data_IF_809021421386
#
_entry.id   IF_809021421386
#
_cell.length_a   1.000
_cell.length_b   1.000
_cell.length_c   1.000
_cell.angle_alpha   90.00
_cell.angle_beta   90.00
_cell.angle_gamma   90.00
#
_symmetry.space_group_name_H-M   'P 1'
#
loop_
_entity.id
_entity.type
_entity.pdbx_description
1 polymer ?
#
# COMPACT_ATOMS: atom_id res chain seq x y z
N UNK A 1 -24.39 20.44 -32.87
CA UNK A 1 -23.66 20.69 -31.23
C UNK A 1 -22.37 20.32 -30.76
N UNK A 2 -22.22 20.75 -29.63
CA UNK A 2 -20.52 20.52 -29.29
C UNK A 2 -19.87 19.15 -29.26
N UNK A 3 -19.53 18.22 -29.78
CA UNK A 3 -18.52 17.07 -29.38
C UNK A 3 -18.94 16.75 -27.87
N UNK A 4 -19.13 15.44 -27.75
CA UNK A 4 -18.47 14.80 -26.13
C UNK A 4 -17.54 15.77 -25.72
N UNK A 5 -17.36 15.94 -24.77
CA UNK A 5 -16.40 17.00 -24.40
C UNK A 5 -15.56 15.33 -23.34
N UNK A 6 -14.17 15.45 -24.32
CA UNK A 6 -13.08 14.32 -23.89
C UNK A 6 -12.57 14.77 -21.71
N UNK A 7 -13.29 13.68 -20.89
CA UNK A 7 -12.60 13.39 -19.85
C UNK A 7 -11.62 13.12 -20.23
N UNK A 8 -10.44 13.77 -18.88
CA UNK A 8 -9.24 13.35 -19.51
C UNK A 8 -8.59 13.08 -17.57
N UNK A 9 -8.00 12.14 -18.03
CA UNK A 9 -7.81 12.09 -15.90
C UNK A 9 -6.98 13.58 -15.56
N UNK A 10 -6.83 13.73 -14.89
CA UNK A 10 -6.52 14.63 -13.64
C UNK A 10 -5.00 14.72 -13.56
N UNK A 11 -3.99 15.54 -13.89
CA UNK A 11 -2.54 15.93 -13.49
C UNK A 11 -2.22 15.87 -11.94
N UNK A 12 -2.93 15.81 -11.41
CA UNK A 12 -2.98 16.67 -9.93
C UNK A 12 -4.22 16.61 -9.08
N UNK A 13 -4.50 15.67 -8.26
CA UNK A 13 -5.78 16.16 -7.51
C UNK A 13 -5.44 15.05 -6.20
N UNK A 14 -6.04 15.61 -5.43
CA UNK A 14 -5.70 15.69 -3.92
C UNK A 14 -7.25 14.31 -3.38
N UNK A 15 -6.38 13.82 -1.94
CA UNK A 15 -7.50 12.65 -1.73
C UNK A 15 -8.83 13.69 -1.07
N UNK A 16 -8.75 15.02 -0.62
CA UNK A 16 -10.40 15.66 -0.69
C UNK A 16 -11.08 16.17 -1.59
N UNK A 17 -10.52 16.14 -2.93
CA UNK A 17 -11.31 16.28 -4.17
C UNK A 17 -11.68 14.99 -4.41
N UNK A 18 -11.02 13.71 -4.49
CA UNK A 18 -11.60 12.65 -4.81
C UNK A 18 -12.96 12.29 -4.13
N UNK A 19 -12.79 12.46 -2.80
CA UNK A 19 -13.99 12.40 -1.82
C UNK A 19 -14.93 12.58 -2.19
N UNK A 20 -15.16 14.26 -2.72
CA UNK A 20 -16.42 14.34 -3.53
C UNK A 20 -16.86 13.86 -5.03
N UNK A 21 -16.50 12.59 -5.25
CA UNK A 21 -16.91 12.04 -6.50
C UNK A 21 -18.02 11.33 -5.96
N UNK A 22 -18.88 10.94 -6.78
CA UNK A 22 -20.25 9.91 -6.47
C UNK A 22 -19.41 8.22 -6.00
N UNK A 23 -19.85 8.09 -4.66
CA UNK A 23 -19.29 6.50 -4.24
C UNK A 23 -17.99 6.97 -3.91
N UNK A 24 -16.77 7.90 -3.82
CA UNK A 24 -15.74 7.57 -2.97
C UNK A 24 -16.27 7.40 -1.97
N UNK A 25 -16.88 7.67 -0.64
CA UNK A 25 -16.66 7.45 0.75
C UNK A 25 -17.95 6.26 0.87
N UNK A 26 -18.24 5.60 -0.11
CA UNK A 26 -19.67 4.62 0.02
C UNK A 26 -18.93 3.75 0.96
N UNK A 27 -19.39 3.03 2.42
CA UNK A 27 -18.98 2.14 3.05
C UNK A 27 -18.77 0.52 2.61
N UNK A 28 -17.73 0.16 2.74
CA UNK A 28 -17.63 -1.33 2.86
C UNK A 28 -17.93 -2.21 3.66
N UNK A 29 -18.27 -3.66 3.29
CA UNK A 29 -18.08 -5.06 4.08
C UNK A 29 -17.18 -4.89 5.15
N UNK A 30 -16.94 -5.05 6.57
CA UNK A 30 -15.51 -5.30 7.59
C UNK A 30 -14.99 -3.94 8.38
N UNK A 31 -14.28 -4.50 9.28
CA UNK A 31 -13.77 -3.46 10.39
C UNK A 31 -13.16 -1.82 9.87
N UNK A 32 -12.27 -2.31 8.58
CA UNK A 32 -11.53 -0.98 8.15
C UNK A 32 -12.20 -0.06 7.07
N UNK A 33 -12.05 0.53 6.88
CA UNK A 33 -12.61 1.74 5.95
C UNK A 33 -11.82 1.59 4.60
N UNK A 34 -12.87 2.14 3.66
CA UNK A 34 -11.97 1.76 2.38
C UNK A 34 -11.12 3.14 2.43
N UNK A 35 -9.80 3.09 1.98
CA UNK A 35 -9.11 4.27 1.12
C UNK A 35 -9.13 4.74 0.05
N UNK A 36 -9.02 5.97 -0.19
CA UNK A 36 -8.94 6.68 -1.39
C UNK A 36 -7.45 6.80 -1.97
N UNK A 37 -7.10 6.09 -3.37
CA UNK A 37 -5.88 6.51 -3.85
C UNK A 37 -5.63 7.04 -4.83
N UNK A 38 -6.68 7.25 -5.59
CA UNK A 38 -6.82 8.10 -6.68
C UNK A 38 -7.90 8.33 -7.71
N UNK A 39 -7.84 8.41 -8.87
CA UNK A 39 -9.40 7.95 -10.18
C UNK A 39 -8.55 7.23 -10.64
N UNK A 40 -9.65 6.31 -11.38
CA UNK A 40 -9.56 5.33 -12.33
C UNK A 40 -10.11 5.84 -13.64
N UNK A 41 -9.67 5.64 -14.74
CA UNK A 41 -9.48 6.39 -16.48
C UNK A 41 -10.54 6.47 -16.49
N UNK A 42 -11.53 5.16 -16.44
CA UNK A 42 -12.23 4.74 -17.21
C UNK A 42 -14.00 5.21 -17.22
N UNK A 43 -14.21 5.71 -15.81
CA UNK A 43 -15.26 6.78 -15.81
C UNK A 43 -15.00 7.59 -14.67
N UNK A 44 -14.13 8.03 -14.66
CA UNK A 44 -13.10 9.07 -13.83
C UNK A 44 -13.52 9.09 -12.26
N UNK A 45 -13.89 7.88 -11.59
CA UNK A 45 -14.11 7.82 -10.59
C UNK A 45 -12.98 7.62 -9.68
N UNK A 46 -13.36 7.46 -8.45
CA UNK A 46 -12.31 7.00 -7.61
C UNK A 46 -11.84 5.92 -7.75
N UNK A 47 -10.71 5.63 -7.06
CA UNK A 47 -10.26 4.42 -7.23
C UNK A 47 -9.46 4.06 -5.59
N UNK A 48 -10.23 3.19 -5.12
CA UNK A 48 -10.18 2.96 -3.92
C UNK A 48 -9.15 1.71 -3.35
N UNK A 49 -9.42 1.30 -2.48
CA UNK A 49 -8.69 0.25 -1.80
C UNK A 49 -9.54 -0.28 -0.53
N UNK A 50 -9.84 -1.96 -0.47
CA UNK A 50 -10.52 -2.19 0.89
C UNK A 50 -9.98 -3.13 1.56
N UNK A 51 -9.38 -2.49 2.84
CA UNK A 51 -8.42 -3.42 3.41
C UNK A 51 -9.07 -4.97 4.16
N UNK A 52 -10.27 -4.58 4.24
CA UNK A 52 -10.72 -6.05 4.70
C UNK A 52 -10.53 -7.09 3.19
N UNK A 53 -10.96 -7.15 2.36
CA UNK A 53 -10.91 -7.88 1.12
C UNK A 53 -9.34 -8.17 0.78
N UNK A 54 -8.63 -7.28 0.45
CA UNK A 54 -7.09 -6.64 0.68
C UNK A 54 -6.45 -6.53 1.35
N UNK A 55 -5.28 -6.84 1.83
CA UNK A 55 -4.31 -6.51 2.67
C UNK A 55 -2.87 -5.68 2.58
N UNK A 56 -2.72 -6.34 0.95
CA UNK A 56 -1.50 -5.53 0.48
C UNK A 56 -1.26 -4.68 -0.57
N UNK A 57 -0.44 -4.02 -0.64
CA UNK A 57 -0.31 -3.21 -1.83
C UNK A 57 1.60 -3.12 -2.45
N UNK A 58 1.94 -3.41 -3.46
CA UNK A 58 3.19 -2.60 -3.76
C UNK A 58 3.11 -2.55 -5.12
N UNK A 59 4.08 -1.25 -5.13
CA UNK A 59 4.18 -0.31 -6.20
C UNK A 59 5.74 0.01 -6.81
N UNK A 60 6.35 0.15 -8.14
CA UNK A 60 7.25 0.70 -8.53
C UNK A 60 6.96 1.96 -9.66
N UNK A 61 8.49 2.76 -9.41
CA UNK A 61 8.26 3.90 -10.29
C UNK A 61 9.83 4.57 -10.33
N UNK A 62 10.47 5.01 -11.01
CA UNK A 62 11.62 6.13 -11.50
C UNK A 62 11.67 7.20 -10.06
N UNK A 63 12.64 7.38 -10.26
CA UNK A 63 13.13 8.57 -9.38
C UNK A 63 11.43 9.97 -9.54
N UNK A 64 11.12 10.33 -8.49
CA UNK A 64 10.35 11.45 -8.97
C UNK A 64 8.69 11.22 -9.66
N UNK A 65 8.52 10.04 -9.75
CA UNK A 65 7.47 9.17 -10.33
C UNK A 65 6.37 9.64 -9.41
N UNK A 66 6.20 9.92 -8.33
CA UNK A 66 5.45 9.93 -7.13
C UNK A 66 5.34 8.88 -6.06
N UNK A 67 6.34 7.93 -5.54
CA UNK A 67 6.01 6.96 -5.18
C UNK A 67 5.88 6.98 -3.40
N UNK A 68 6.92 8.30 -3.34
CA UNK A 68 6.96 9.15 -1.67
C UNK A 68 6.03 9.62 -1.05
N UNK A 69 5.40 10.14 -2.62
CA UNK A 69 4.03 11.28 -2.58
C UNK A 69 2.74 10.28 -2.13
N UNK A 70 2.58 9.53 -3.13
CA UNK A 70 1.80 8.21 -2.77
C UNK A 70 1.59 7.77 -1.53
N UNK A 71 2.82 7.06 -0.66
CA UNK A 71 2.65 6.33 0.76
C UNK A 71 2.75 7.87 1.53
N UNK A 72 2.66 9.03 1.07
CA UNK A 72 2.44 10.24 2.80
C UNK A 72 0.42 10.09 1.84
N UNK A 73 0.34 10.20 0.67
CA UNK A 73 -0.95 10.41 0.30
C UNK A 73 -1.64 9.05 1.49
N UNK A 74 -1.58 8.03 1.20
CA UNK A 74 -2.14 6.91 1.99
C UNK A 74 -1.73 7.12 3.13
N UNK A 75 -0.70 7.40 3.59
CA UNK A 75 -0.52 7.50 5.19
C UNK A 75 -1.54 8.51 6.15
N UNK A 76 -1.95 9.68 5.32
CA UNK A 76 -3.00 10.98 5.64
C UNK A 76 -4.19 10.48 5.21
N UNK A 77 -4.58 8.97 4.32
CA UNK A 77 -5.84 8.80 4.37
C UNK A 77 -6.00 7.83 5.21
N UNK A 78 -5.11 7.20 5.03
CA UNK A 78 -5.08 5.75 7.13
C UNK A 78 -5.64 6.62 7.80
N UNK A 79 -5.06 7.62 8.59
CA UNK A 79 -5.55 8.81 9.52
C UNK A 79 -6.72 9.72 9.38
N UNK A 80 -6.67 10.06 8.73
CA UNK A 80 -8.28 10.17 8.05
C UNK A 80 -9.43 9.67 8.17
N UNK A 81 -9.35 8.36 8.22
CA UNK A 81 -10.80 7.48 7.88
C UNK A 81 -10.52 6.81 9.58
N UNK A 82 -9.24 7.01 10.12
CA UNK A 82 -9.33 5.69 11.62
C UNK A 82 -9.14 6.51 12.69
N UNK A 83 -9.21 5.91 13.74
CA UNK A 83 -8.64 6.34 15.02
C UNK A 83 -7.35 6.33 15.67
N UNK A 84 -6.28 6.58 16.33
CA UNK A 84 -4.89 5.89 16.45
C UNK A 84 -5.43 4.52 17.08
N UNK A 85 -7.21 4.19 17.79
CA UNK A 85 -6.80 2.26 18.33
C UNK A 85 -7.68 1.59 17.40
N UNK A 86 -7.66 2.17 16.18
CA UNK A 86 -8.43 1.30 14.87
C UNK A 86 -7.09 1.29 14.30
N UNK A 87 -6.25 1.82 13.72
CA UNK A 87 -4.97 1.67 12.94
C UNK A 87 -4.10 2.93 13.52
N UNK A 88 -2.96 1.86 13.10
CA UNK A 88 -1.22 2.37 13.18
C UNK A 88 -0.23 2.06 12.16
N UNK A 89 0.36 3.13 12.49
CA UNK A 89 1.91 2.79 11.13
C UNK A 89 2.91 2.82 11.86
N UNK A 90 3.60 1.80 11.22
CA UNK A 90 5.07 1.29 11.15
C UNK A 90 5.36 2.16 9.83
N UNK A 91 6.48 2.54 9.55
CA UNK A 91 6.69 3.47 8.58
C UNK A 91 8.64 3.51 8.88
N UNK A 92 8.85 3.00 7.55
CA UNK A 92 10.31 2.42 6.65
C UNK A 92 10.43 3.15 6.28
N UNK A 93 11.34 3.90 6.38
CA UNK A 93 12.33 5.11 5.46
C UNK A 93 13.58 5.79 5.36
N UNK A 94 14.32 4.96 4.84
CA UNK A 94 15.86 5.14 4.67
C UNK A 94 16.33 6.41 4.71
N UNK A 95 15.76 7.72 3.67
CA UNK A 95 15.58 9.11 3.59
C UNK A 95 14.98 9.91 4.16
N UNK A 96 14.10 9.18 4.92
CA UNK A 96 13.20 10.01 6.08
C UNK A 96 12.75 11.64 5.17
N UNK A 97 12.39 10.76 4.54
CA UNK A 97 11.18 11.94 3.28
C UNK A 97 9.73 12.07 3.70
N UNK A 98 9.33 11.03 4.30
CA UNK A 98 8.17 11.46 5.06
C UNK A 98 7.84 11.61 6.66
N UNK A 99 9.45 12.43 7.25
CA UNK A 99 9.48 12.39 8.70
C UNK A 99 8.53 13.80 9.14
N UNK A 100 7.66 13.64 9.86
CA UNK A 100 7.00 14.54 10.31
C UNK A 100 5.36 14.84 9.53
N UNK A 101 5.29 13.70 8.67
CA UNK A 101 3.85 13.99 8.05
C UNK A 101 3.10 12.86 8.67
N UNK A 102 3.03 11.79 9.76
CA UNK A 102 2.08 11.24 10.41
C UNK A 102 1.82 11.76 11.63
N UNK A 103 1.04 12.36 12.51
CA UNK A 103 0.88 12.46 13.75
C UNK A 103 1.04 11.52 14.53
N UNK A 104 1.81 12.08 15.52
CA UNK A 104 2.87 10.90 16.90
C UNK A 104 1.57 9.81 17.10
N UNK A 105 0.48 10.14 17.74
CA UNK A 105 -0.52 9.28 18.24
C UNK A 105 -1.12 7.96 17.38
N UNK A 106 -0.61 8.17 15.66
CA UNK A 106 -0.78 7.06 14.84
C UNK A 106 0.26 6.47 14.69
N UNK A 107 1.81 6.48 15.09
CA UNK A 107 2.93 6.36 14.56
C UNK A 107 3.29 5.33 15.71
N UNK A 108 3.36 3.53 15.51
CA UNK A 108 3.83 2.99 16.43
C UNK A 108 5.78 2.80 16.31
N UNK A 109 6.28 3.48 15.26
CA UNK A 109 7.37 3.00 14.47
C UNK A 109 7.69 4.26 13.68
N UNK A 110 8.67 4.68 13.50
CA UNK A 110 9.52 5.27 12.14
C UNK A 110 11.08 4.90 12.18
N UNK A 111 11.44 3.90 10.90
CA UNK A 111 12.32 3.46 11.19
C UNK A 111 13.18 3.80 9.97
N UNK A 112 14.69 4.46 10.57
CA UNK A 112 15.20 4.45 9.52
C UNK A 112 16.33 4.04 9.30
N UNK A 113 17.08 3.20 9.76
CA UNK A 113 17.87 2.03 9.30
C UNK A 113 17.67 0.52 9.24
N UNK A 114 18.10 -0.36 8.62
CA UNK A 114 18.12 -1.63 8.72
C UNK A 114 17.95 -2.48 9.43
N UNK A 115 18.98 -1.81 11.13
CA UNK A 115 19.39 -2.64 11.74
C UNK A 115 17.94 -2.56 12.88
N UNK A 116 17.30 -1.00 13.15
CA UNK A 116 15.99 -0.57 13.14
C UNK A 116 14.97 -1.85 13.16
N UNK A 117 14.95 -1.60 11.74
CA UNK A 117 13.89 -2.43 10.82
C UNK A 117 13.85 -3.83 11.57
N UNK A 118 15.54 -4.82 11.63
CA UNK A 118 15.50 -5.99 11.65
C UNK A 118 14.70 -6.29 13.75
N UNK A 119 15.54 -5.27 13.97
CA UNK A 119 14.94 -5.51 15.50
C UNK A 119 13.16 -5.07 15.83
N UNK A 120 12.75 -4.22 15.51
CA UNK A 120 11.32 -4.17 15.45
C UNK A 120 10.50 -4.66 14.65
N UNK A 121 11.31 -5.35 13.78
CA UNK A 121 10.38 -6.40 12.91
C UNK A 121 10.06 -8.00 13.97
N UNK A 122 10.81 -7.94 14.44
CA UNK A 122 11.35 -9.35 15.21
C UNK A 122 10.18 -9.20 16.44
N UNK A 123 10.22 -8.01 17.46
CA UNK A 123 9.14 -7.91 18.31
C UNK A 123 7.93 -7.41 17.61
N UNK A 124 7.42 -7.10 16.68
CA UNK A 124 6.40 -6.83 15.90
C UNK A 124 5.73 -8.52 15.34
N UNK A 125 6.43 -9.18 14.86
CA UNK A 125 6.21 -10.27 14.34
C UNK A 125 5.77 -11.31 15.81
N UNK A 126 6.51 -11.13 16.62
CA UNK A 126 6.04 -12.30 17.92
C UNK A 126 4.74 -11.80 18.64
N UNK A 127 4.20 -10.25 18.45
CA UNK A 127 3.13 -9.59 18.60
C UNK A 127 2.20 -10.28 18.15
N UNK A 128 2.41 -10.08 16.57
CA UNK A 128 1.14 -10.41 16.05
C UNK A 128 0.87 -12.06 15.82
N UNK A 129 1.81 -12.78 16.10
CA UNK A 129 1.54 -14.28 15.88
C UNK A 129 0.70 -14.27 17.85
N UNK A 130 0.31 -13.61 18.58
CA UNK A 130 -0.22 -13.35 19.68
C UNK A 130 -1.93 -13.35 18.86
N UNK A 131 -1.79 -12.63 17.83
CA UNK A 131 -3.55 -12.49 17.19
C UNK A 131 -4.01 -13.66 16.16
N UNK A 132 -2.85 -14.51 15.68
CA UNK A 132 -3.47 -15.48 15.06
C UNK A 132 -4.26 -16.69 16.18
N UNK A 133 -5.28 -17.32 15.30
CA UNK A 133 -6.54 -17.81 15.85
C UNK A 133 -5.78 -19.17 16.53
N UNK A 134 -6.53 -19.34 17.82
CA UNK A 134 -5.82 -20.59 18.23
C UNK A 134 -6.87 -21.77 18.10
N UNK A 135 -7.18 -22.92 18.68
CA UNK A 135 -8.16 -23.92 18.34
C UNK A 135 -9.51 -24.12 18.66
N UNK A 136 -9.63 -22.95 19.79
CA UNK A 136 -10.62 -22.63 20.47
C UNK A 136 -11.66 -20.77 19.94
N UNK A 137 -10.96 -20.70 18.72
CA UNK A 137 -11.55 -19.62 18.61
C UNK A 137 -12.86 -20.31 17.61
N UNK A 138 -13.80 -19.38 18.07
CA UNK A 138 -15.43 -20.16 17.13
C UNK A 138 -15.30 -19.64 15.99
N UNK A 139 -16.45 -20.73 14.81
CA UNK A 139 -16.88 -19.63 13.70
C UNK A 139 -17.03 -18.26 13.88
N UNK A 140 -18.33 -17.58 14.73
CA UNK A 140 -18.37 -16.44 14.64
C UNK A 140 -16.99 -15.75 15.06
N UNK A 141 -16.68 -15.85 16.09
CA UNK A 141 -15.11 -15.17 16.17
C UNK A 141 -14.49 -15.03 14.95
N UNK A 142 -14.05 -15.96 13.95
CA UNK A 142 -13.41 -15.76 13.40
C UNK A 142 -13.83 -14.58 12.32
N UNK A 143 -15.23 -14.79 11.42
CA UNK A 143 -16.13 -14.04 10.83
C UNK A 143 -16.02 -12.25 11.21
N UNK A 144 -16.27 -12.54 12.40
CA UNK A 144 -15.86 -11.04 13.30
C UNK A 144 -14.85 -10.42 13.85
N UNK A 145 -13.76 -11.39 13.43
CA UNK A 145 -12.46 -11.28 14.32
C UNK A 145 -12.24 -10.76 15.55
N UNK A 146 -13.00 -10.77 16.61
CA UNK A 146 -13.35 -10.63 18.16
C UNK A 146 -12.77 -11.34 18.94
N UNK A 147 -11.10 -12.01 18.51
CA UNK A 147 -10.81 -12.91 19.60
C UNK A 147 -9.45 -12.14 19.83
N UNK A 148 -9.10 -10.77 19.40
CA UNK A 148 -8.16 -9.89 20.12
C UNK A 148 -8.93 -8.69 19.63
N UNK A 149 -8.25 -7.71 20.24
CA UNK A 149 -8.50 -6.10 20.03
C UNK A 149 -7.32 -5.58 20.37
N UNK A 150 -7.99 -4.10 19.57
CA UNK A 150 -6.19 -3.32 19.16
C UNK A 150 -6.71 -2.90 17.75
N UNK A 151 -5.50 -2.15 17.04
CA UNK A 151 -5.11 -1.59 16.01
C UNK A 151 -5.31 -2.54 14.83
N UNK A 152 -5.38 -2.05 13.65
CA UNK A 152 -4.56 -2.85 12.28
C UNK A 152 -3.39 -1.93 12.42
N UNK A 153 -2.30 -2.40 11.87
CA UNK A 153 -0.76 -1.79 11.48
C UNK A 153 -1.03 -1.72 10.38
N UNK A 154 -0.25 -0.99 9.56
CA UNK A 154 -0.01 -0.63 8.42
C UNK A 154 1.63 -0.39 8.82
N UNK A 155 2.29 -0.97 7.56
CA UNK A 155 3.80 -0.87 7.28
C UNK A 155 4.39 -0.32 6.32
N UNK A 156 4.41 0.47 6.02
CA UNK A 156 4.63 1.43 5.13
C UNK A 156 6.04 1.77 4.80
N UNK A 157 6.85 0.87 3.45
CA UNK A 157 7.87 0.94 3.24
C UNK A 157 8.22 1.62 1.73
N UNK A 158 9.06 2.90 2.42
CA UNK A 158 9.80 3.79 0.97
C UNK A 158 10.97 2.99 0.67
N UNK A 159 11.29 3.65 -0.42
CA UNK A 159 13.04 2.48 -1.08
C UNK A 159 13.30 1.05 -0.63
N UNK A 160 12.40 0.11 -0.88
CA UNK A 160 12.69 -1.16 -1.01
C UNK A 160 13.67 -1.95 -1.59
N UNK A 161 14.41 -0.82 -2.17
CA UNK A 161 15.53 -1.59 -2.80
C UNK A 161 16.92 -0.69 -1.83
N UNK A 162 16.48 -0.40 -1.35
CA UNK A 162 17.45 0.27 -0.23
C UNK A 162 17.48 -0.61 0.85
N UNK A 163 16.19 -1.24 1.68
CA UNK A 163 15.82 -2.26 2.37
C UNK A 163 16.56 -3.65 2.29
N UNK A 164 16.13 -3.91 0.93
CA UNK A 164 17.05 -5.01 0.76
C UNK A 164 18.29 -5.05 0.02
N UNK A 165 19.11 -5.96 0.84
CA UNK A 165 20.53 -5.59 0.32
C UNK A 165 21.13 -7.12 0.25
N UNK A 166 22.60 -7.58 0.11
CA UNK A 166 23.20 -8.43 -0.48
C UNK A 166 23.32 -9.40 1.34
N UNK A 167 23.04 -8.48 2.23
CA UNK A 167 23.01 -8.65 3.66
C UNK A 167 21.59 -9.34 3.85
N UNK A 168 20.71 -9.36 3.40
CA UNK A 168 19.62 -9.92 3.80
C UNK A 168 18.47 -8.40 3.28
N UNK A 169 16.89 -9.18 3.96
CA UNK A 169 16.03 -8.39 4.06
C UNK A 169 15.49 -8.53 5.38
N UNK A 170 15.38 -7.51 6.18
CA UNK A 170 15.26 -7.13 7.46
C UNK A 170 13.34 -7.08 7.48
N UNK A 171 12.46 -7.31 6.64
CA UNK A 171 11.36 -7.48 6.72
C UNK A 171 11.11 -9.15 6.53
N UNK A 172 12.30 -9.47 6.39
CA UNK A 172 11.50 -10.93 5.78
C UNK A 172 10.87 -11.95 6.68
N UNK A 173 11.11 -11.43 8.02
CA UNK A 173 10.37 -12.26 9.51
C UNK A 173 8.51 -11.96 8.85
N UNK A 174 8.08 -11.06 8.61
CA UNK A 174 6.97 -10.93 8.10
C UNK A 174 6.32 -11.81 6.92
N UNK A 175 6.94 -11.74 6.71
CA UNK A 175 6.32 -13.31 5.12
C UNK A 175 5.69 -14.20 5.47
N UNK A 176 6.32 -15.23 6.76
CA UNK A 176 5.41 -16.08 7.13
C UNK A 176 3.63 -15.74 7.34
N UNK A 177 3.49 -14.64 7.70
CA UNK A 177 2.25 -14.03 8.25
C UNK A 177 1.63 -13.14 7.39
N UNK A 178 2.08 -12.88 5.88
CA UNK A 178 1.37 -12.45 5.06
C UNK A 178 0.02 -13.06 4.33
N UNK A 179 0.23 -14.35 3.85
CA UNK A 179 -1.13 -15.19 3.75
C UNK A 179 -2.25 -15.07 5.47
N UNK A 180 -1.66 -14.92 6.62
CA UNK A 180 -2.72 -14.32 7.67
C UNK A 180 -3.33 -12.73 8.05
N UNK A 181 -2.81 -12.55 6.68
CA UNK A 181 -2.66 -10.76 7.11
C UNK A 181 -4.33 -10.33 8.08
N UNK A 182 -5.27 -10.83 7.36
CA UNK A 182 -7.02 -10.51 7.54
C UNK A 182 -6.96 -11.05 9.03
N UNK A 183 -6.18 -12.30 9.37
CA UNK A 183 -6.37 -12.63 10.94
C UNK A 183 -5.63 -11.89 11.96
N UNK A 184 -4.99 -10.98 11.71
CA UNK A 184 -3.96 -10.43 12.25
C UNK A 184 -3.87 -9.00 12.42
N UNK A 185 -4.26 -8.34 11.22
CA UNK A 185 -4.91 -6.99 11.57
C UNK A 185 -3.42 -6.24 10.46
N UNK A 186 -2.99 -6.59 9.81
CA UNK A 186 -1.54 -6.63 9.43
C UNK A 186 -1.94 -5.81 7.88
N UNK A 187 -1.05 -4.65 7.72
CA UNK A 187 -1.01 -4.73 6.00
C UNK A 187 -0.08 -3.79 5.51
N UNK A 188 0.75 -4.83 4.39
CA UNK A 188 2.43 -3.99 3.98
C UNK A 188 1.96 -3.89 3.09
N UNK A 189 2.49 -2.55 2.43
CA UNK A 189 2.54 -1.55 1.29
C UNK A 189 4.02 -1.61 1.27
N UNK A 190 4.43 -1.74 0.14
CA UNK A 190 5.76 -1.60 -0.62
C UNK A 190 6.51 -0.74 -1.75
N UNK A 191 7.07 0.56 -1.73
CA UNK A 191 7.66 0.96 -2.73
C UNK A 191 8.73 0.91 -3.01
N UNK A 192 9.26 0.63 -4.48
CA UNK A 192 10.59 0.51 -4.98
C UNK A 192 10.35 0.93 -6.38
N UNK A 193 12.11 1.46 -6.52
CA UNK A 193 12.34 1.48 -7.80
C UNK A 193 11.99 0.83 -8.90
N UNK A 194 11.81 1.64 -9.79
CA UNK A 194 11.52 0.44 -11.40
C UNK A 194 12.73 -0.13 -11.53
N UNK A 195 13.74 0.50 -11.88
CA UNK A 195 15.14 -0.38 -12.29
C UNK A 195 15.60 -1.31 -12.03
N UNK A 196 15.26 -2.48 -12.70
CA UNK A 196 15.86 -4.22 -11.95
C UNK A 196 14.52 -4.56 -11.46
N UNK A 197 13.17 -4.12 -11.62
CA UNK A 197 11.90 -4.81 -11.06
C UNK A 197 11.35 -6.19 -11.32
N UNK A 198 12.10 -5.89 -12.81
CA UNK A 198 11.88 -7.69 -13.57
C UNK A 198 11.81 -8.66 -12.93
N UNK A 199 13.67 -8.30 -12.31
CA UNK A 199 13.96 -9.23 -11.14
C UNK A 199 13.79 -9.49 -9.80
N UNK A 200 13.74 -8.09 -9.54
CA UNK A 200 12.94 -8.14 -7.87
C UNK A 200 11.09 -8.35 -7.74
N UNK A 201 10.80 -8.54 -8.58
CA UNK A 201 9.67 -9.32 -8.45
C UNK A 201 9.99 -10.77 -7.88
N UNK A 202 10.94 -11.57 -7.57
CA UNK A 202 11.12 -13.07 -7.49
C UNK A 202 11.47 -12.81 -5.92
N UNK A 203 11.95 -11.40 -5.53
CA UNK A 203 12.19 -11.49 -4.15
C UNK A 203 11.29 -11.95 -3.03
N UNK A 204 11.60 -12.40 -1.84
CA UNK A 204 11.11 -13.28 -1.09
C UNK A 204 9.41 -12.74 -0.88
N UNK A 205 9.37 -11.46 -0.24
CA UNK A 205 8.92 -10.77 0.18
C UNK A 205 7.72 -10.39 -1.04
N UNK A 206 8.47 -9.63 -2.11
CA UNK A 206 7.26 -9.05 -3.02
C UNK A 206 6.67 -10.57 -4.04
N UNK A 207 7.58 -11.31 -3.91
CA UNK A 207 6.92 -12.90 -4.42
C UNK A 207 5.97 -13.30 -3.60
N UNK A 208 6.02 -13.17 -2.29
CA UNK A 208 4.76 -13.25 -1.49
C UNK A 208 3.16 -12.67 -1.93
N UNK A 209 3.84 -11.37 -1.86
CA UNK A 209 2.16 -10.34 -2.22
C UNK A 209 1.83 -10.60 -3.37
N UNK A 210 3.05 -11.06 -4.44
CA UNK A 210 2.51 -11.09 -6.11
C UNK A 210 1.65 -12.26 -5.82
N UNK A 211 2.04 -13.87 -4.96
CA UNK A 211 1.33 -15.08 -5.28
C UNK A 211 -0.34 -14.67 -4.32
N UNK A 212 -0.14 -13.89 -3.38
CA UNK A 212 -1.56 -13.54 -2.98
C UNK A 212 -2.31 -12.71 -3.34
N UNK A 213 -2.33 -12.25 -4.77
CA UNK A 213 -2.71 -11.77 -5.30
C UNK A 213 -2.81 -9.97 -5.18
N UNK A 214 -2.10 -9.89 -4.43
CA UNK A 214 -1.59 -8.12 -4.11
C UNK A 214 -2.04 -7.37 -5.31
N UNK A 215 -2.89 -6.16 -5.08
CA UNK A 215 -2.66 -5.08 -5.96
C UNK A 215 -1.13 -4.90 -6.69
N UNK A 216 -0.73 -4.82 -7.63
CA UNK A 216 0.37 -4.01 -8.43
C UNK A 216 0.63 -2.49 -8.85
N UNK A 217 1.07 -1.61 -8.36
CA UNK A 217 0.79 -0.56 -9.09
C UNK A 217 2.43 -0.14 -10.36
N UNK A 218 2.04 0.41 -11.06
CA UNK A 218 3.00 0.94 -11.80
C UNK A 218 3.26 2.17 -12.41
N UNK A 219 3.91 3.22 -11.72
CA UNK A 219 4.58 4.80 -12.11
C UNK A 219 5.48 4.48 -12.89
N UNK A 220 5.81 5.91 -13.50
CA UNK A 220 6.64 5.88 -15.08
C UNK A 220 7.87 4.93 -14.79
N UNK A 221 8.06 4.71 -15.88
CA UNK A 221 9.53 3.59 -15.96
C UNK A 221 9.52 3.92 -17.15
N UNK A 222 11.03 2.63 -17.90
CA UNK A 222 11.50 2.55 -18.44
C UNK A 222 11.09 1.30 -19.33
N UNK A 223 9.91 1.29 -20.44
CA UNK A 223 9.81 0.32 -21.20
C UNK A 223 10.39 -0.85 -21.33
N UNK A 224 11.89 -0.82 -21.27
CA UNK A 224 12.86 -1.98 -21.43
C UNK A 224 12.93 -2.55 -20.34
N UNK A 225 12.87 -2.00 -19.25
CA UNK A 225 12.72 -3.29 -18.16
C UNK A 225 11.64 -4.89 -18.11
N UNK A 226 11.16 -3.98 -19.02
CA UNK A 226 10.55 -5.89 -20.00
C UNK A 226 8.53 -5.71 -18.80
N UNK A 227 8.53 -7.26 -18.77
CA UNK A 227 7.59 -7.24 -17.95
C UNK A 227 7.43 -7.35 -16.57
N UNK A 228 6.74 -6.58 -15.80
CA UNK A 228 7.14 -6.37 -14.28
C UNK A 228 5.82 -6.67 -13.53
N UNK A 229 5.13 -6.59 -14.17
CA UNK A 229 3.65 -7.44 -13.37
C UNK A 229 2.64 -8.14 -13.90
N UNK A 230 3.02 -9.66 -14.28
CA UNK A 230 2.38 -10.39 -15.35
C UNK A 230 3.50 -10.20 -16.17
N UNK A 231 2.03 -9.66 -17.58
CA UNK A 231 2.48 -9.13 -18.54
C UNK A 231 2.82 -8.23 -18.87
N UNK A 232 2.68 -7.07 -18.18
CA UNK A 232 2.46 -5.62 -17.91
C UNK A 232 3.94 -5.21 -17.70
N UNK A 233 4.11 -4.28 -18.91
CA UNK A 233 5.26 -3.48 -18.62
C UNK A 233 4.93 -2.24 -18.28
N UNK A 234 5.94 -1.19 -17.94
CA UNK A 234 6.21 0.02 -17.37
C UNK A 234 5.99 1.19 -18.73
N UNK A 235 5.72 1.94 -18.22
CA UNK A 235 5.42 2.98 -19.53
C UNK A 235 5.74 4.64 -19.10
N UNK A 236 6.86 5.51 -20.01
CA UNK A 236 6.86 6.86 -18.79
C UNK A 236 5.79 7.55 -18.76
N UNK A 237 5.29 8.06 -18.02
CA UNK A 237 4.43 9.21 -17.42
C UNK A 237 5.07 10.17 -16.28
N UNK A 238 3.87 10.75 -16.26
CA UNK A 238 3.94 12.16 -15.14
C UNK A 238 3.80 11.75 -13.98
N UNK A 239 3.98 12.20 -13.15
CA UNK A 239 4.10 12.36 -11.80
C UNK A 239 2.76 11.62 -11.40
N UNK A 240 2.70 10.79 -10.48
CA UNK A 240 1.25 10.40 -10.00
C UNK A 240 0.61 9.46 -11.07
N UNK A 241 0.73 9.60 -12.39
CA UNK A 241 0.32 8.73 -13.29
C UNK A 241 0.74 7.07 -13.38
N UNK A 242 -0.46 6.09 -13.20
CA UNK A 242 -0.24 4.84 -13.13
C UNK A 242 -0.82 3.94 -13.96
N UNK A 243 -0.49 2.36 -13.80
CA UNK A 243 -1.19 1.50 -14.64
C UNK A 243 -1.23 0.37 -13.15
N UNK A 244 -2.33 0.38 -12.94
CA UNK A 244 -2.75 -0.42 -11.59
C UNK A 244 -3.01 -1.90 -12.26
N UNK A 245 -2.57 -3.01 -11.84
CA UNK A 245 -3.11 -4.41 -11.82
C UNK A 245 -3.87 -5.41 -10.84
N UNK A 246 -4.63 -5.71 -10.81
CA UNK A 246 -5.55 -5.58 -9.70
C UNK A 246 -5.81 -6.94 -10.60
N UNK A 247 -6.10 -8.06 -9.76
CA UNK A 247 -6.62 -9.34 -9.85
C UNK A 247 -8.49 -9.31 -10.08
N UNK A 248 -9.01 -8.35 -9.38
CA UNK A 248 -10.00 -8.63 -9.31
C UNK A 248 -10.77 -7.52 -10.35
N UNK A 249 -10.26 -6.33 -10.34
CA UNK A 249 -10.48 -5.33 -11.51
C UNK A 249 -9.57 -5.43 -12.98
N UNK A 250 -8.47 -6.14 -13.09
CA UNK A 250 -8.20 -6.17 -14.18
C UNK A 250 -7.25 -4.93 -14.53
N UNK A 251 -6.33 -4.61 -15.22
CA UNK A 251 -5.21 -3.71 -15.51
C UNK A 251 -5.98 -2.59 -15.69
N UNK A 252 -5.97 -1.23 -15.51
CA UNK A 252 -6.22 -0.22 -15.69
C UNK A 252 -5.53 0.73 -15.57
N UNK A 253 -5.77 2.65 -15.93
CA UNK A 253 -4.98 3.47 -15.47
C UNK A 253 -5.40 4.04 -14.48
N UNK A 254 -4.72 5.11 -13.75
CA UNK A 254 -5.02 5.91 -12.69
C UNK A 254 -4.28 7.11 -12.57
N UNK A 255 -4.92 8.39 -11.65
CA UNK A 255 -3.68 9.00 -11.32
C UNK A 255 -3.93 9.01 -9.82
N UNK A 256 -2.63 9.22 -9.51
CA UNK A 256 -2.74 8.81 -7.73
C UNK A 256 -2.90 9.88 -7.09
N UNK A 257 -3.72 9.80 -5.68
CA UNK A 257 -3.87 11.32 -5.15
C UNK A 257 -2.54 11.56 -4.84
N UNK A 258 -2.52 12.60 -4.92
CA UNK A 258 -1.20 13.86 -4.52
C UNK A 258 -1.52 14.35 -3.25
N UNK A 259 -0.59 14.70 -2.15
CA UNK A 259 0.16 15.26 -1.30
C UNK A 259 0.92 15.93 -1.13
N UNK A 260 0.70 17.42 -0.35
CA UNK A 260 2.31 17.95 -0.25
C UNK A 260 2.73 17.32 0.34
N UNK A 261 4.12 17.98 0.60
CA UNK A 261 5.41 17.65 1.10
C UNK A 261 5.17 18.23 2.77
N UNK A 262 5.78 17.66 3.65
CA UNK A 262 5.72 18.49 5.14
C UNK A 262 6.77 19.52 4.99
#
# INVERSE_FOLDING_TARGET
>A
GPGPKLRLLPTKVTAEEIAQLPGALAPVQGRAPALILGVEESRLGAFRFDPNSEHHLYLFGDSKSGKTTFLRSLAREIVARNTPQEAQLIVVDRRRSSLGAIPKEYLAAYLTTNESVARDMAEFVAFLKERLPGDDVTPEQLANRSWWKGPEFWVLVDDYDLVVTSEGNPLAALQPLLAQAGDVGLHLVIARRMGGASQAVYERVLRSLIDLGSTGIMLSGNPDEGQVIGRVRPVRALPGRAIVVSREAGTFRAQLAWSDPV
#
